data_IF_915558600023
#
_entry.id   IF_915558600023
#
_cell.length_a   1.000
_cell.length_b   1.000
_cell.length_c   1.000
_cell.angle_alpha   90.00
_cell.angle_beta   90.00
_cell.angle_gamma   90.00
#
_symmetry.space_group_name_H-M   'P 1'
#
loop_
_entity.id
_entity.type
_entity.pdbx_description
1 polymer ?
#
# COMPACT_ATOMS: atom_id res chain seq x y z
N UNK A 1 -15.65 9.29 -11.40
CA UNK A 1 -16.71 9.68 -11.06
C UNK A 1 -17.76 9.43 -11.78
N UNK A 2 -17.66 10.17 -13.23
CA UNK A 2 -18.54 9.59 -14.05
C UNK A 2 -19.30 8.43 -14.13
N UNK A 3 -19.61 7.23 -13.55
CA UNK A 3 -20.31 6.18 -13.05
C UNK A 3 -20.40 6.13 -11.77
N UNK A 4 -20.09 6.72 -10.93
CA UNK A 4 -20.41 6.48 -9.26
C UNK A 4 -19.67 5.96 -8.46
N UNK A 5 -18.42 6.15 -9.50
CA UNK A 5 -17.09 5.08 -8.94
C UNK A 5 -16.59 6.16 -8.16
N UNK A 6 -15.65 6.21 -7.20
CA UNK A 6 -14.73 6.82 -6.35
C UNK A 6 -12.71 5.93 -7.57
N UNK A 7 -12.16 7.28 -6.70
CA UNK A 7 -11.30 6.99 -7.91
C UNK A 7 -9.66 6.98 -7.37
N UNK A 8 -8.93 5.39 -7.06
CA UNK A 8 -7.50 5.61 -6.45
C UNK A 8 -6.39 5.55 -7.28
N UNK A 9 -4.91 5.74 -6.79
CA UNK A 9 -4.39 5.41 -7.16
C UNK A 9 -3.00 4.72 -6.22
N UNK A 10 -2.23 4.14 -6.76
CA UNK A 10 -0.57 3.57 -6.04
C UNK A 10 0.00 4.33 -6.15
N UNK A 11 0.94 4.89 -5.31
CA UNK A 11 2.12 5.47 -4.77
C UNK A 11 2.83 4.83 -3.79
N UNK A 12 4.16 5.31 -4.01
CA UNK A 12 5.34 4.77 -3.34
C UNK A 12 6.27 5.90 -2.57
N UNK A 13 5.51 6.56 -1.84
CA UNK A 13 6.22 8.28 -1.53
C UNK A 13 7.40 7.89 -0.51
N UNK A 14 8.08 6.89 0.12
CA UNK A 14 9.29 6.65 1.03
C UNK A 14 10.37 6.69 0.08
N UNK A 15 9.96 5.93 -1.36
CA UNK A 15 10.68 5.41 -1.92
C UNK A 15 11.45 6.64 -3.07
N UNK A 16 12.61 6.24 -3.36
CA UNK A 16 13.70 7.47 -3.91
C UNK A 16 14.52 6.30 -5.01
N UNK A 17 13.92 6.64 -6.44
CA UNK A 17 15.68 6.12 -7.10
C UNK A 17 16.27 7.01 -7.37
N UNK A 18 18.41 6.27 -7.32
CA UNK A 18 19.05 7.14 -7.47
C UNK A 18 19.42 7.58 -8.65
N UNK A 19 18.84 7.24 -9.68
CA UNK A 19 18.55 8.03 -11.31
C UNK A 19 17.44 8.68 -11.36
N UNK A 20 16.96 9.69 -10.58
CA UNK A 20 15.84 10.29 -10.12
C UNK A 20 16.53 11.93 -10.02
N UNK A 21 15.76 12.76 -10.58
CA UNK A 21 16.01 14.34 -9.89
C UNK A 21 15.75 14.60 -8.95
N UNK A 22 14.88 14.02 -7.71
CA UNK A 22 15.03 14.17 -6.39
C UNK A 22 16.34 14.01 -5.83
N UNK A 23 16.59 12.84 -6.33
CA UNK A 23 18.38 12.01 -5.76
C UNK A 23 19.19 12.98 -5.89
N UNK A 24 19.81 13.60 -7.07
CA UNK A 24 20.51 14.20 -7.74
C UNK A 24 20.74 15.53 -7.12
N UNK A 25 19.78 15.72 -7.04
CA UNK A 25 19.33 17.46 -6.06
C UNK A 25 19.55 17.16 -4.44
N UNK A 26 19.09 15.97 -4.06
CA UNK A 26 18.93 16.14 -3.11
C UNK A 26 19.75 14.72 -2.16
N UNK A 27 20.82 14.57 -2.51
CA UNK A 27 21.30 13.08 -2.21
C UNK A 27 22.02 12.90 -0.68
N UNK A 28 21.56 13.87 0.44
CA UNK A 28 21.34 14.04 1.81
C UNK A 28 19.92 13.79 2.42
N UNK A 29 18.80 13.61 1.51
CA UNK A 29 17.29 13.29 1.77
C UNK A 29 17.28 11.75 1.92
N UNK A 30 17.97 10.98 1.84
CA UNK A 30 18.09 9.76 1.72
C UNK A 30 18.78 8.92 3.28
N UNK A 31 17.83 8.35 3.87
CA UNK A 31 18.56 7.60 5.16
C UNK A 31 19.97 6.45 4.64
N UNK A 32 20.96 6.88 5.60
CA UNK A 32 22.20 6.53 5.18
C UNK A 32 23.31 5.89 6.04
N UNK A 33 24.05 5.45 6.42
CA UNK A 33 25.06 4.93 7.53
C UNK A 33 26.17 6.08 7.53
N UNK A 34 26.84 6.30 6.26
CA UNK A 34 27.61 7.21 6.09
C UNK A 34 27.96 7.91 5.21
N UNK A 35 28.31 9.31 4.83
CA UNK A 35 28.32 10.26 3.68
C UNK A 35 29.30 8.82 2.44
N UNK A 36 29.17 9.15 1.56
CA UNK A 36 29.62 8.32 0.25
C UNK A 36 29.40 6.90 -0.32
N UNK A 37 28.45 6.38 0.48
CA UNK A 37 28.10 4.58 1.13
C UNK A 37 26.22 5.03 0.61
N UNK A 38 25.40 4.62 0.11
CA UNK A 38 24.19 4.01 0.15
C UNK A 38 24.21 2.87 1.05
N UNK A 39 23.01 2.56 1.27
CA UNK A 39 22.02 1.13 1.68
C UNK A 39 22.52 0.40 0.84
N UNK A 40 22.24 -0.91 1.10
CA UNK A 40 21.80 -2.24 -0.58
C UNK A 40 20.65 -1.62 -0.83
N UNK A 41 20.39 -1.69 -2.24
CA UNK A 41 19.35 -1.37 -3.31
C UNK A 41 18.37 -2.04 -2.84
N UNK A 42 16.85 -1.83 -2.34
CA UNK A 42 15.87 -3.17 -2.85
C UNK A 42 15.10 -2.28 -3.94
N UNK A 43 14.64 -3.44 -5.17
CA UNK A 43 14.45 -2.92 -6.61
C UNK A 43 14.40 -1.37 -7.15
N UNK A 44 16.30 -1.13 -7.52
CA UNK A 44 16.72 0.15 -7.62
C UNK A 44 16.14 1.16 -6.92
N UNK A 45 15.98 1.30 -5.30
CA UNK A 45 15.26 2.32 -4.90
C UNK A 45 16.21 2.37 -3.08
N UNK A 46 16.07 3.35 -2.65
CA UNK A 46 16.56 4.52 -1.58
C UNK A 46 15.03 4.66 -0.71
N UNK A 47 15.17 4.72 0.76
CA UNK A 47 14.79 4.86 1.23
C UNK A 47 14.74 6.69 1.82
N UNK A 48 13.47 7.55 1.60
CA UNK A 48 13.86 8.81 1.73
C UNK A 48 13.86 9.01 3.35
N UNK A 49 13.94 9.96 3.60
CA UNK A 49 14.76 10.24 5.38
C UNK A 49 13.48 11.62 5.38
N UNK A 50 12.45 10.90 5.93
CA UNK A 50 11.06 11.75 6.14
C UNK A 50 11.04 12.50 7.50
N UNK A 51 12.42 12.13 8.60
CA UNK A 51 12.40 12.72 9.82
C UNK A 51 13.05 14.00 9.48
N UNK A 52 13.46 14.19 7.89
CA UNK A 52 14.07 15.25 7.44
C UNK A 52 13.08 16.18 7.00
N UNK A 53 12.84 17.54 7.91
CA UNK A 53 11.13 18.55 7.33
C UNK A 53 11.36 19.03 6.11
N UNK A 54 12.60 18.79 4.98
CA UNK A 54 12.22 19.32 4.15
C UNK A 54 11.77 18.34 2.77
N UNK A 55 12.96 17.15 3.09
CA UNK A 55 11.85 15.93 2.40
C UNK A 55 10.77 15.34 3.16
N UNK A 56 10.00 15.77 4.29
CA UNK A 56 8.83 15.40 4.50
C UNK A 56 8.05 16.41 3.74
N UNK A 57 7.52 17.59 3.79
CA UNK A 57 7.33 18.61 3.23
C UNK A 57 7.28 18.37 1.88
N UNK A 58 8.49 18.43 1.28
CA UNK A 58 8.45 17.58 0.04
C UNK A 58 7.31 16.32 -0.48
N UNK A 59 7.42 16.04 0.31
CA UNK A 59 6.53 14.54 -0.27
C UNK A 59 5.09 14.46 0.22
N UNK A 60 4.81 15.61 1.26
CA UNK A 60 3.35 15.92 1.63
C UNK A 60 2.82 16.93 0.50
N UNK A 61 3.56 18.00 0.57
CA UNK A 61 2.87 18.90 -0.54
C UNK A 61 2.80 18.44 -2.08
N UNK A 62 3.59 17.20 -2.43
CA UNK A 62 3.20 16.45 -3.78
C UNK A 62 2.39 15.76 -3.64
N UNK A 63 2.34 15.05 -2.60
CA UNK A 63 0.84 14.38 -2.07
C UNK A 63 -0.52 14.68 -2.45
N UNK A 64 -0.67 15.73 -1.14
CA UNK A 64 -1.50 17.06 -1.31
C UNK A 64 -2.11 17.70 -2.30
N UNK A 65 -1.07 18.22 -3.20
CA UNK A 65 -0.97 18.47 -5.03
C UNK A 65 -2.44 17.19 -5.48
N UNK A 66 -1.73 16.33 -5.73
CA UNK A 66 -2.13 15.40 -6.31
C UNK A 66 -3.89 14.77 -5.69
N UNK A 67 -3.54 14.67 -4.44
CA UNK A 67 -5.12 14.17 -4.27
C UNK A 67 -6.04 15.46 -4.67
N UNK A 68 -5.60 16.67 -4.14
CA UNK A 68 -6.96 18.00 -4.62
C UNK A 68 -7.32 17.59 -6.14
N UNK A 69 -5.78 18.17 -6.98
CA UNK A 69 -6.09 18.13 -8.42
C UNK A 69 -7.11 17.13 -9.22
N UNK A 70 -5.92 15.71 -8.66
CA UNK A 70 -7.42 14.71 -9.72
C UNK A 70 -8.30 14.48 -8.76
N UNK A 71 -8.88 14.60 -7.47
CA UNK A 71 -9.98 14.34 -6.50
C UNK A 71 -9.85 12.86 -6.51
N UNK A 72 -8.45 12.38 -6.17
CA UNK A 72 -8.68 10.99 -5.84
C UNK A 72 -8.80 10.62 -4.15
N UNK A 73 -10.17 9.70 -4.39
CA UNK A 73 -10.49 9.29 -2.97
C UNK A 73 -9.88 8.23 -2.09
N UNK A 74 -9.12 7.21 -2.74
CA UNK A 74 -8.15 6.49 -2.44
C UNK A 74 -6.48 6.50 -3.02
N UNK A 75 -5.91 5.94 -1.54
CA UNK A 75 -4.78 5.79 -1.80
C UNK A 75 -4.45 4.28 -1.15
N UNK A 76 -3.29 3.65 -2.67
CA UNK A 76 -2.60 2.22 -1.53
C UNK A 76 -1.22 2.91 -1.66
N UNK A 77 -0.98 2.98 -0.88
CA UNK A 77 0.50 3.59 0.02
C UNK A 77 1.37 2.51 0.13
N UNK A 78 2.59 2.38 -0.67
CA UNK A 78 3.10 0.82 -0.93
C UNK A 78 4.62 1.78 0.03
N UNK A 79 5.35 0.24 0.42
CA UNK A 79 6.89 0.55 0.41
C UNK A 79 7.77 -0.83 0.49
N UNK A 80 8.24 -0.81 -0.34
CA UNK A 80 8.64 -2.26 -1.29
C UNK A 80 10.04 -1.89 -1.05
N UNK A 81 11.01 -0.93 -0.32
CA UNK A 81 12.22 -1.73 0.33
C UNK A 81 12.79 -1.21 1.79
N UNK A 82 13.06 -2.64 2.41
CA UNK A 82 13.20 -2.46 3.46
C UNK A 82 14.80 -1.25 4.39
N UNK A 83 13.65 -0.36 5.58
CA UNK A 83 14.50 0.35 6.07
C UNK A 83 15.67 -0.91 6.86
N UNK A 84 17.08 -0.28 6.29
CA UNK A 84 18.16 -0.53 6.44
C UNK A 84 19.19 0.33 6.48
N UNK A 85 19.98 0.06 7.77
CA UNK A 85 20.93 1.51 7.73
C UNK A 85 20.64 2.90 8.03
N UNK A 86 19.62 2.62 8.66
CA UNK A 86 18.60 3.67 8.92
C UNK A 86 18.86 5.06 9.73
N UNK A 87 20.04 5.39 9.51
CA UNK A 87 21.01 6.96 9.67
C UNK A 87 20.30 7.87 8.98
N UNK A 88 19.65 9.23 9.55
CA UNK A 88 19.76 10.53 9.09
C UNK A 88 20.63 11.06 8.83
N UNK A 89 20.82 11.66 7.86
CA UNK A 89 22.20 12.27 7.20
C UNK A 89 22.10 14.06 8.00
N UNK A 90 20.87 14.16 8.59
CA UNK A 90 20.97 15.32 9.16
C UNK A 90 20.79 15.62 10.38
N UNK A 91 20.92 14.35 11.15
CA UNK A 91 21.04 14.55 12.62
C UNK A 91 22.20 13.38 13.00
N UNK A 92 22.89 12.69 11.86
CA UNK A 92 24.15 11.32 11.98
C UNK A 92 23.27 10.39 13.34
N UNK A 93 22.27 10.27 13.55
CA UNK A 93 21.54 9.18 14.68
C UNK A 93 20.83 7.92 14.04
N UNK A 94 20.72 7.13 14.23
CA UNK A 94 19.55 5.81 14.17
C UNK A 94 18.19 6.93 14.09
N UNK A 95 17.62 6.39 12.81
CA UNK A 95 15.99 7.09 12.63
C UNK A 95 14.93 5.94 12.55
N UNK A 96 15.23 4.86 12.11
CA UNK A 96 13.48 4.18 12.07
C UNK A 96 12.78 4.57 12.73
N UNK A 97 12.92 4.78 14.55
CA UNK A 97 11.47 5.14 15.18
C UNK A 97 11.09 6.38 14.41
N UNK A 98 11.66 7.19 14.25
CA UNK A 98 11.11 8.46 14.07
C UNK A 98 10.56 8.46 12.09
N UNK A 99 11.44 7.94 11.06
CA UNK A 99 10.82 7.25 10.38
C UNK A 99 9.16 6.74 10.40
N UNK A 100 9.04 5.88 10.80
CA UNK A 100 7.53 5.37 11.27
C UNK A 100 7.06 6.03 12.02
N UNK A 101 7.20 7.21 12.57
CA UNK A 101 6.25 7.79 13.33
C UNK A 101 5.98 9.05 12.17
N UNK A 102 6.86 9.72 11.13
CA UNK A 102 6.48 10.92 10.05
C UNK A 102 5.80 10.07 8.84
N UNK A 103 5.74 8.76 9.09
CA UNK A 103 4.52 7.83 7.81
C UNK A 103 3.45 7.99 8.48
N UNK A 104 3.55 7.80 10.04
CA UNK A 104 2.01 7.86 10.45
C UNK A 104 1.54 8.84 10.81
N UNK A 105 2.36 10.28 11.03
CA UNK A 105 2.45 11.83 10.47
C UNK A 105 1.44 11.95 9.10
N UNK A 106 1.93 11.49 8.30
CA UNK A 106 1.64 11.96 6.89
C UNK A 106 0.38 11.39 6.55
N UNK A 107 0.04 10.42 6.42
CA UNK A 107 -1.09 9.96 6.92
C UNK A 107 -2.35 10.28 7.29
N UNK A 108 -2.20 11.27 8.47
CA UNK A 108 -3.27 11.70 9.66
C UNK A 108 -3.02 13.42 8.62
N UNK A 109 -2.31 13.77 8.60
CA UNK A 109 -2.15 15.31 7.71
C UNK A 109 -2.57 15.18 6.77
N UNK A 110 -2.62 14.12 5.80
CA UNK A 110 -3.14 14.19 4.14
C UNK A 110 -4.73 13.90 4.45
N UNK A 111 -5.26 13.10 5.79
CA UNK A 111 -6.48 12.88 5.86
C UNK A 111 -7.45 13.69 6.78
N UNK A 112 -6.65 15.12 7.30
CA UNK A 112 -7.02 16.26 7.53
C UNK A 112 -7.01 17.07 6.52
N UNK A 113 -6.46 17.15 5.77
CA UNK A 113 -6.33 17.95 4.48
C UNK A 113 -7.83 17.59 3.62
N UNK A 114 -7.71 16.48 3.61
CA UNK A 114 -8.49 15.54 2.70
C UNK A 114 -9.83 14.64 3.34
N UNK A 115 -10.67 15.27 3.75
CA UNK A 115 -11.60 14.65 4.60
C UNK A 115 -12.70 13.73 3.33
N UNK A 116 -12.71 12.41 3.95
CA UNK A 116 -13.28 11.08 3.54
C UNK A 116 -12.04 10.55 2.56
N UNK A 117 -10.47 11.11 2.18
CA UNK A 117 -9.61 10.02 1.85
C UNK A 117 -9.20 8.55 2.49
N UNK A 118 -9.20 8.52 1.79
CA UNK A 118 -8.89 6.51 2.29
C UNK A 118 -7.63 6.07 1.77
N UNK A 119 -6.45 5.59 3.26
CA UNK A 119 -5.00 5.02 2.78
C UNK A 119 -5.60 4.09 3.25
N UNK A 120 -5.04 2.92 2.25
CA UNK A 120 -4.35 1.35 2.42
C UNK A 120 -2.86 1.03 2.72
N UNK A 121 -2.55 0.72 4.27
CA UNK A 121 -1.23 0.76 4.28
C UNK A 121 -0.74 -0.93 3.60
N UNK A 122 0.50 -0.97 2.36
CA UNK A 122 1.40 -1.83 2.39
C UNK A 122 2.41 -1.59 1.96
N UNK A 123 3.00 -2.74 2.15
CA UNK A 123 4.45 -2.58 2.75
C UNK A 123 5.24 -4.21 2.14
N UNK A 124 5.48 -4.08 0.72
CA UNK A 124 5.26 -5.60 0.13
C UNK A 124 4.95 -6.36 0.36
N UNK A 125 3.15 -5.94 0.53
CA UNK A 125 2.02 -6.79 1.18
C UNK A 125 2.39 -6.44 2.63
N UNK A 126 2.70 -7.55 3.58
CA UNK A 126 2.04 -7.20 5.02
C UNK A 126 3.11 -6.80 6.13
N UNK A 127 4.50 -6.29 5.01
CA UNK A 127 5.75 -5.76 6.15
C UNK A 127 5.52 -4.81 7.04
N UNK A 128 4.26 -3.84 6.95
CA UNK A 128 3.90 -2.76 8.21
C UNK A 128 2.69 -2.91 8.47
N UNK A 129 2.33 -4.20 9.45
CA UNK A 129 1.24 -4.55 9.78
C UNK A 129 1.63 -4.52 11.42
N UNK A 130 1.02 -3.01 12.04
CA UNK A 130 1.41 -2.96 13.19
C UNK A 130 -0.14 -2.16 14.33
N UNK A 131 -0.19 -2.15 15.12
CA UNK A 131 -0.81 -1.20 15.79
C UNK A 131 -0.70 0.08 15.90
N UNK A 132 -0.11 0.92 15.67
CA UNK A 132 0.05 2.00 15.24
C UNK A 132 -0.33 2.69 13.76
N UNK A 133 -0.02 1.64 12.89
CA UNK A 133 -0.46 1.88 11.31
C UNK A 133 -1.91 1.79 11.45
N UNK A 134 -2.61 1.17 12.26
CA UNK A 134 -4.16 0.63 12.05
C UNK A 134 -5.07 2.01 12.88
N UNK A 135 -3.96 2.75 13.59
CA UNK A 135 -4.44 4.19 14.32
C UNK A 135 -5.59 5.08 13.04
N UNK A 136 -3.84 5.05 12.03
CA UNK A 136 -3.79 5.84 10.87
C UNK A 136 -4.52 5.88 9.30
N UNK A 137 -4.37 4.17 8.88
CA UNK A 137 -4.58 4.17 7.69
C UNK A 137 -6.12 3.13 7.96
N UNK A 138 -7.17 3.13 6.85
CA UNK A 138 -8.51 2.47 7.03
C UNK A 138 -7.99 1.33 6.24
N UNK A 139 -7.31 0.64 6.04
CA UNK A 139 -7.26 -0.71 5.86
C UNK A 139 -5.70 -1.00 5.90
N UNK A 140 -5.39 -2.43 5.88
CA UNK A 140 -3.76 -3.37 5.31
C UNK A 140 -3.78 -4.10 4.04
N UNK A 141 -2.97 -4.18 3.85
CA UNK A 141 -2.47 -5.29 2.86
C UNK A 141 -1.90 -6.22 3.09
N UNK A 142 -2.66 -7.22 2.90
CA UNK A 142 -1.84 -8.32 3.90
C UNK A 142 -0.71 -8.88 3.36
N UNK A 143 -0.80 -9.47 2.10
CA UNK A 143 -0.08 -10.02 1.00
C UNK A 143 -0.25 -9.51 -0.55
N UNK A 144 0.89 -9.74 -1.09
CA UNK A 144 0.51 -10.02 -2.78
C UNK A 144 0.48 -11.14 -3.00
N UNK A 145 0.08 -12.11 -2.18
CA UNK A 145 -0.69 -13.92 -2.53
C UNK A 145 -2.20 -13.17 -2.66
N UNK A 146 -2.36 -13.37 -3.85
CA UNK A 146 -3.95 -13.63 -4.26
C UNK A 146 -4.49 -15.04 -4.21
N UNK A 147 -3.78 -16.11 -3.89
CA UNK A 147 -4.18 -17.47 -4.40
C UNK A 147 -5.19 -17.85 -3.49
N UNK A 148 -6.75 -17.94 -3.17
CA UNK A 148 -7.38 -18.00 -1.95
C UNK A 148 -6.69 -19.53 -0.99
N UNK A 149 -6.04 -20.33 -1.58
CA UNK A 149 -5.44 -21.26 -1.04
C UNK A 149 -4.67 -20.79 0.34
N UNK A 150 -3.60 -20.02 -0.37
CA UNK A 150 -2.30 -19.29 0.46
C UNK A 150 -3.04 -18.47 1.89
N UNK A 151 -4.45 -17.64 0.77
CA UNK A 151 -4.78 -16.47 1.59
C UNK A 151 -6.19 -17.31 2.58
N UNK A 152 -6.30 -18.47 2.54
CA UNK A 152 -6.86 -18.96 3.85
C UNK A 152 -6.09 -19.47 5.12
N UNK A 153 -4.93 -19.68 5.07
CA UNK A 153 -3.74 -18.80 6.16
C UNK A 153 -3.08 -17.56 6.33
N UNK A 154 -3.30 -16.91 5.38
CA UNK A 154 -2.64 -15.28 5.67
C UNK A 154 -3.55 -14.54 6.25
N UNK A 155 -5.04 -14.78 5.52
CA UNK A 155 -5.94 -13.99 6.59
C UNK A 155 -6.41 -14.45 7.93
N UNK A 156 -6.45 -16.10 8.31
CA UNK A 156 -6.67 -16.46 9.72
C UNK A 156 -5.65 -15.89 10.34
N UNK A 157 -4.60 -15.51 10.39
CA UNK A 157 -3.47 -15.50 11.34
C UNK A 157 -3.25 -14.03 11.02
N UNK A 158 -3.49 -13.04 9.98
CA UNK A 158 -3.61 -11.93 10.05
C UNK A 158 -4.85 -11.67 10.91
N UNK A 159 -5.97 -12.15 10.82
CA UNK A 159 -7.24 -11.72 11.74
C UNK A 159 -6.95 -11.90 13.30
N UNK A 160 -6.27 -12.71 14.00
CA UNK A 160 -5.56 -12.50 15.25
C UNK A 160 -5.29 -11.19 15.13
N UNK A 161 -5.08 -10.39 14.65
CA UNK A 161 -4.24 -8.63 14.93
C UNK A 161 -5.23 -7.43 14.64
N UNK A 162 -5.86 -8.07 13.22
CA UNK A 162 -6.40 -7.06 12.66
C UNK A 162 -8.06 -7.40 12.05
N UNK A 163 -8.87 -6.75 12.58
CA UNK A 163 -10.33 -6.86 12.32
C UNK A 163 -10.72 -7.33 10.49
N UNK A 164 -10.98 -8.09 10.45
CA UNK A 164 -11.13 -8.42 8.64
C UNK A 164 -11.74 -7.37 7.92
N UNK A 165 -12.36 -6.72 8.44
CA UNK A 165 -13.07 -5.24 7.35
C UNK A 165 -11.38 -4.09 7.35
N UNK A 166 -10.84 -4.33 8.17
CA UNK A 166 -9.31 -3.69 7.89
C UNK A 166 -8.48 -4.63 6.74
N UNK A 167 -8.98 -5.68 6.56
CA UNK A 167 -7.92 -6.44 5.42
C UNK A 167 -8.29 -6.40 3.93
N UNK A 168 -7.44 -5.81 3.19
CA UNK A 168 -7.78 -5.55 1.94
C UNK A 168 -7.40 -7.53 1.42
N UNK A 169 -8.62 -7.84 0.84
CA UNK A 169 -9.00 -9.22 0.14
C UNK A 169 -9.31 -9.21 -1.16
N UNK A 170 -8.39 -9.51 -2.19
CA UNK A 170 -8.83 -9.37 -3.68
C UNK A 170 -9.22 -10.82 -4.12
N UNK A 171 -9.85 -10.70 -4.75
CA UNK A 171 -10.53 -11.77 -5.91
C UNK A 171 -9.30 -11.47 -7.15
N UNK A 172 -8.54 -12.34 -7.12
CA UNK A 172 -7.31 -12.68 -8.15
C UNK A 172 -7.88 -13.38 -9.47
N UNK A 173 -7.06 -13.33 -10.57
CA UNK A 173 -7.51 -14.27 -11.31
C UNK A 173 -6.69 -15.71 -11.33
N UNK A 174 -7.47 -16.95 -11.93
CA UNK A 174 -6.95 -18.18 -12.16
C UNK A 174 -6.77 -18.76 -13.98
N UNK A 175 -5.11 -19.13 -13.49
CA UNK A 175 -4.02 -19.07 -12.96
C UNK A 175 -3.85 -17.62 -11.88
N UNK A 176 -3.92 -18.24 -10.36
CA UNK A 176 -3.26 -17.62 -9.54
C UNK A 176 -1.48 -16.99 -9.99
N UNK A 177 -1.37 -15.74 -10.23
CA UNK A 177 0.16 -15.04 -10.57
C UNK A 177 1.08 -15.12 -9.96
N UNK A 178 1.07 -15.79 -8.60
CA UNK A 178 2.44 -15.91 -7.30
C UNK A 178 2.31 -17.38 -7.42
N UNK A 179 1.78 -18.47 -7.17
CA UNK A 179 1.43 -19.92 -7.09
C UNK A 179 1.43 -20.67 -8.60
N UNK A 180 0.91 -20.09 -9.61
CA UNK A 180 -0.02 -20.59 -11.06
C UNK A 180 -0.86 -21.82 -10.83
N UNK A 181 -1.41 -21.60 -9.50
CA UNK A 181 -2.70 -22.59 -9.16
C UNK A 181 -3.90 -21.78 -9.24
N UNK A 182 -4.60 -22.88 -10.49
CA UNK A 182 -5.63 -22.68 -10.98
C UNK A 182 -7.35 -23.30 -9.92
N UNK A 183 -8.25 -22.26 -9.78
CA UNK A 183 -9.17 -22.38 -8.34
C UNK A 183 -10.33 -21.83 -9.04
N UNK A 184 -11.10 -21.94 -8.47
CA UNK A 184 -12.68 -21.67 -9.39
C UNK A 184 -13.03 -20.83 -8.63
N UNK A 185 -14.15 -19.72 -9.25
CA UNK A 185 -14.62 -18.42 -9.35
C UNK A 185 -15.26 -18.38 -7.34
N UNK A 186 -15.91 -19.45 -7.01
CA UNK A 186 -16.64 -19.49 -5.84
C UNK A 186 -15.32 -19.29 -4.65
N UNK A 187 -14.31 -20.55 -4.81
CA UNK A 187 -13.69 -19.97 -3.55
C UNK A 187 -12.50 -19.10 -3.41
N UNK A 188 -12.39 -18.30 -4.62
CA UNK A 188 -11.60 -16.91 -4.71
C UNK A 188 -12.82 -16.05 -3.97
N UNK A 189 -14.47 -16.22 -4.38
CA UNK A 189 -14.60 -14.96 -4.01
C UNK A 189 -15.51 -15.33 -2.44
N UNK A 190 -15.13 -16.49 -2.01
CA UNK A 190 -15.50 -17.08 -0.26
C UNK A 190 -14.25 -16.47 -0.13
N UNK A 191 -13.17 -16.90 -0.26
CA UNK A 191 -12.15 -15.90 0.68
C UNK A 191 -11.91 -14.82 0.67
N UNK A 192 -12.30 -13.58 -0.24
CA UNK A 192 -12.23 -12.39 -0.34
C UNK A 192 -13.54 -11.63 0.27
N UNK A 193 -14.76 -12.58 0.81
CA UNK A 193 -15.92 -12.11 1.29
C UNK A 193 -16.34 -11.27 2.55
N UNK A 194 -14.99 -11.35 3.40
CA UNK A 194 -15.23 -11.70 4.59
C UNK A 194 -14.23 -10.16 5.28
N UNK A 195 -13.62 -10.04 3.87
CA UNK A 195 -13.14 -8.83 4.25
C UNK A 195 -12.82 -7.71 3.61
N UNK A 196 -12.29 -6.16 3.41
CA UNK A 196 -12.28 -5.51 2.28
C UNK A 196 -12.19 -6.18 0.71
N UNK A 197 -13.16 -6.41 -0.25
CA UNK A 197 -13.12 -7.22 -0.86
C UNK A 197 -13.22 -6.05 -2.05
N UNK A 198 -12.04 -6.82 -2.96
CA UNK A 198 -11.74 -6.21 -4.62
C UNK A 198 -11.38 -6.89 -5.44
N UNK A 199 -11.42 -6.76 -6.72
CA UNK A 199 -11.52 -6.92 -7.78
C UNK A 199 -10.04 -7.14 -8.31
N UNK A 200 -9.45 -8.02 -9.11
CA UNK A 200 -7.85 -7.85 -9.26
C UNK A 200 -7.63 -8.21 -10.95
N UNK A 201 -7.84 -8.70 -11.88
CA UNK A 201 -8.04 -8.97 -13.00
C UNK A 201 -8.77 -8.59 -14.40
N UNK A 202 -8.17 -9.09 -14.87
CA UNK A 202 -8.73 -8.42 -17.03
C UNK A 202 -10.29 -9.46 -16.94
N UNK A 203 -11.11 -8.34 -16.49
CA UNK A 203 -12.47 -9.10 -16.79
C UNK A 203 -13.41 -9.12 -18.27
N UNK A 204 -12.17 -8.41 -19.24
CA UNK A 204 -12.84 -8.61 -20.53
C UNK A 204 -12.53 -9.46 -21.14
N UNK A 205 -11.71 -10.19 -20.49
CA UNK A 205 -11.27 -11.61 -20.74
C UNK A 205 -11.91 -12.82 -20.72
N UNK A 206 -12.95 -12.43 -19.42
CA UNK A 206 -13.38 -13.75 -19.38
C UNK A 206 -14.66 -13.61 -19.76
N UNK A 207 -15.23 -15.01 -19.47
CA UNK A 207 -16.98 -15.51 -20.47
C UNK A 207 -18.34 -14.42 -19.75
N UNK A 208 -19.18 -14.47 -20.26
CA UNK A 208 -20.23 -13.61 -19.44
C UNK A 208 -21.35 -14.40 -18.29
N UNK A 209 -21.22 -15.53 -18.57
CA UNK A 209 -21.50 -16.23 -17.24
C UNK A 209 -20.43 -16.17 -16.02
N UNK A 210 -19.16 -16.19 -16.01
CA UNK A 210 -18.20 -15.81 -15.22
C UNK A 210 -17.99 -14.20 -14.48
N UNK A 211 -18.90 -13.21 -15.30
CA UNK A 211 -18.83 -11.86 -14.93
C UNK A 211 -20.46 -11.68 -14.25
N UNK A 212 -21.54 -12.80 -14.78
CA UNK A 212 -22.68 -12.66 -14.19
C UNK A 212 -22.54 -13.27 -12.77
N UNK A 213 -22.16 -14.34 -12.52
CA UNK A 213 -21.52 -15.04 -11.08
C UNK A 213 -20.91 -13.84 -10.48
N UNK A 214 -20.23 -13.19 -10.75
CA UNK A 214 -18.83 -12.41 -10.18
C UNK A 214 -20.12 -10.87 -9.79
N UNK A 215 -21.52 -10.56 -10.04
CA UNK A 215 -22.11 -9.66 -10.19
C UNK A 215 -23.10 -10.06 -8.78
N UNK A 216 -23.79 -11.29 -8.88
CA UNK A 216 -24.18 -11.87 -7.86
C UNK A 216 -23.34 -12.10 -7.00
N UNK A 217 -21.99 -12.29 -6.74
CA UNK A 217 -21.22 -12.40 -5.58
C UNK A 217 -21.01 -10.85 -5.05
N UNK A 218 -20.91 -9.96 -5.61
CA UNK A 218 -20.91 -7.97 -5.41
C UNK A 218 -21.93 -7.51 -4.80
N UNK A 219 -23.03 -7.81 -5.71
CA UNK A 219 -24.65 -7.92 -4.90
C UNK A 219 -24.44 -8.24 -3.36
N UNK A 220 -24.07 -9.29 -3.41
CA UNK A 220 -24.21 -10.05 -1.75
C UNK A 220 -23.63 -9.44 -0.92
N UNK A 221 -22.42 -8.85 -1.39
CA UNK A 221 -20.99 -8.36 -0.26
C UNK A 221 -21.67 -7.13 0.02
N UNK A 222 -22.64 -6.63 -0.81
CA UNK A 222 -22.77 -5.02 -0.75
C UNK A 222 -23.99 -5.19 0.19
N UNK A 223 -24.73 -6.11 1.10
CA UNK A 223 -26.10 -6.22 1.46
C UNK A 223 -25.11 -5.91 3.22
#
# INVERSE_FOLDING_TARGET
HGKGLEFGLWFEPEMVNPDSDLFRTHPDWVLKPTEGRLPMQGRTQQVVDLTNPDAYDYIYDAMDKLVGELGIDYIKWDHNKLVTEAVSPRTGRPAVHQQTLAVYRIFTDLKAAHPGLEIESCSSGGGRVDLGILEVADRIWGSDCVDPVERADIQRYTSLLVPPEMIGEHVGASPAHSTHRATTQELRMAMAFFGHMGIEWNLLKEPQEEIDALAEWVAEFKK
#
